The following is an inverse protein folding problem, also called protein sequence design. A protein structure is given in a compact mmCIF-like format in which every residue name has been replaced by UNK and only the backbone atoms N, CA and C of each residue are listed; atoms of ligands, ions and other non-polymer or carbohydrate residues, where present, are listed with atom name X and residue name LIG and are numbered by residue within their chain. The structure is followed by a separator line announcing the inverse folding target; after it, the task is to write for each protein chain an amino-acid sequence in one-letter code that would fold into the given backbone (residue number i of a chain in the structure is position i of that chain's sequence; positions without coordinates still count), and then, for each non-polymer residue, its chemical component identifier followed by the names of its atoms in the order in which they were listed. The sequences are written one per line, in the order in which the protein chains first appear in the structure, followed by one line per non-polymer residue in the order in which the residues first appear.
data_IF_080354092820
#
_entry.id   IF_080354092820
#
_cell.length_a   1.000
_cell.length_b   1.000
_cell.length_c   1.000
_cell.angle_alpha   90.00
_cell.angle_beta   90.00
_cell.angle_gamma   90.00
#
_symmetry.space_group_name_H-M   'P 1'
#
loop_
_entity.id
_entity.type
_entity.pdbx_description
1 polymer ?
#
# COMPACT_ATOMS: atom_id res chain seq x y z
N UNK A 1 7.44 7.82 0.86
CA UNK A 1 6.57 7.42 1.62
C UNK A 1 5.85 8.38 2.73
N UNK A 2 4.44 8.15 2.48
CA UNK A 2 3.38 9.22 3.27
C UNK A 2 3.30 9.21 4.93
N UNK A 3 2.97 9.77 5.61
CA UNK A 3 2.88 9.95 7.05
C UNK A 3 1.28 10.08 7.90
N UNK A 4 1.14 9.70 8.46
CA UNK A 4 -0.46 9.55 9.36
C UNK A 4 -0.10 9.98 10.50
N UNK A 5 -1.34 11.35 10.47
CA UNK A 5 -1.61 12.41 12.17
C UNK A 5 -1.78 11.35 13.19
N UNK A 6 -1.65 9.90 13.08
CA UNK A 6 -2.16 8.68 13.57
C UNK A 6 -1.14 7.80 13.76
N UNK A 7 -0.11 8.04 13.31
CA UNK A 7 1.44 7.32 13.39
C UNK A 7 1.21 7.19 15.15
N UNK A 8 1.55 5.62 15.93
CA UNK A 8 1.56 5.25 17.28
C UNK A 8 0.80 6.03 17.96
N UNK A 9 -0.24 6.44 17.93
CA UNK A 9 -1.76 7.13 18.53
C UNK A 9 -2.05 5.21 19.00
N UNK A 10 -2.17 5.64 20.27
CA UNK A 10 -3.01 4.40 20.78
C UNK A 10 -4.39 3.89 20.38
N UNK A 11 -4.11 2.73 19.38
CA UNK A 11 -5.23 2.08 18.88
C UNK A 11 -6.38 1.41 20.06
N UNK A 12 -7.54 0.98 20.17
CA UNK A 12 -8.18 0.60 20.42
C UNK A 12 -9.75 -0.44 20.16
N UNK A 13 -9.53 -1.47 20.47
CA UNK A 13 -10.75 -2.74 19.65
C UNK A 13 -10.64 -3.09 18.69
N UNK A 14 -10.90 -3.40 17.39
CA UNK A 14 -11.25 -4.15 16.45
C UNK A 14 -10.49 -5.09 16.05
N UNK A 15 -9.60 -6.06 17.25
CA UNK A 15 -8.62 -7.24 17.09
C UNK A 15 -9.39 -7.96 15.86
N UNK A 16 -10.41 -8.23 16.18
CA UNK A 16 -11.37 -9.29 14.85
C UNK A 16 -11.14 -8.99 13.58
N UNK A 17 -10.95 -7.67 13.28
CA UNK A 17 -10.16 -6.89 11.75
C UNK A 17 -9.26 -7.43 11.51
N UNK A 18 -8.61 -7.64 12.19
CA UNK A 18 -6.95 -7.69 11.83
C UNK A 18 -6.51 -9.47 11.78
N UNK A 19 -7.37 -10.05 12.73
CA UNK A 19 -7.97 -11.57 12.07
C UNK A 19 -8.21 -12.23 11.56
N UNK A 20 -9.47 -11.23 10.73
CA UNK A 20 -10.18 -10.99 9.58
C UNK A 20 -9.42 -10.98 8.42
N UNK A 21 -8.27 -10.19 7.97
CA UNK A 21 -7.69 -9.91 6.94
C UNK A 21 -6.57 -10.42 7.12
N UNK A 22 -5.84 -11.32 8.15
CA UNK A 22 -4.71 -11.95 8.37
C UNK A 22 -5.61 -13.51 7.81
N UNK A 23 -6.90 -13.79 7.83
CA UNK A 23 -7.61 -15.53 7.30
C UNK A 23 -7.86 -15.44 5.88
N UNK A 24 -8.17 -14.01 5.49
CA UNK A 24 -8.15 -13.40 3.96
C UNK A 24 -6.90 -13.39 3.46
N UNK A 25 -5.72 -13.06 3.86
CA UNK A 25 -4.51 -13.29 2.69
C UNK A 25 -3.52 -14.90 2.92
N UNK A 26 -3.96 -15.60 4.04
CA UNK A 26 -4.13 -17.21 4.26
C UNK A 26 -5.15 -17.94 3.15
N UNK A 27 -6.07 -17.74 3.13
CA UNK A 27 -6.81 -18.44 2.17
C UNK A 27 -6.78 -18.02 0.82
N UNK A 28 -5.84 -17.17 0.45
CA UNK A 28 -5.37 -16.36 -0.74
C UNK A 28 -5.19 -17.84 -2.01
N UNK A 29 -4.83 -19.04 -2.01
CA UNK A 29 -4.21 -19.75 -2.58
C UNK A 29 -6.02 -20.54 -2.91
N UNK A 30 -6.77 -20.34 -2.68
CA UNK A 30 -8.12 -20.92 -2.56
C UNK A 30 -9.20 -19.70 -3.33
N UNK A 31 -8.52 -18.70 -2.89
CA UNK A 31 -9.62 -17.18 -3.53
C UNK A 31 -9.56 -17.08 -5.17
N UNK A 32 -10.61 -17.11 -5.84
CA UNK A 32 -10.79 -15.89 -6.88
C UNK A 32 -10.52 -14.20 -6.88
N UNK A 33 -10.67 -13.65 -5.95
CA UNK A 33 -11.26 -12.34 -5.59
C UNK A 33 -9.33 -11.95 -4.91
N UNK A 34 -8.70 -11.29 -6.37
CA UNK A 34 -7.16 -10.71 -6.17
C UNK A 34 -7.45 -9.07 -4.37
N UNK A 35 -8.12 -9.08 -3.28
CA UNK A 35 -7.94 -7.52 -2.91
C UNK A 35 -8.78 -7.92 -1.52
N UNK A 36 -8.58 -6.86 -0.95
CA UNK A 36 -9.37 -7.09 0.84
C UNK A 36 -10.18 -5.14 0.14
N UNK A 37 -11.08 -5.23 1.10
CA UNK A 37 -11.73 -3.33 0.47
C UNK A 37 -11.76 -3.57 2.16
N UNK A 38 -12.17 -2.07 2.85
CA UNK A 38 -12.38 -2.23 4.10
C UNK A 38 -13.11 -1.19 3.92
N UNK A 39 -14.63 -1.41 4.29
CA UNK A 39 -15.69 0.01 3.83
C UNK A 39 -16.40 0.21 5.31
N UNK A 40 -16.70 1.42 5.76
CA UNK A 40 -17.25 2.00 6.61
C UNK A 40 -17.61 3.29 6.74
N UNK A 41 -18.54 3.98 7.46
CA UNK A 41 -18.93 5.36 7.69
C UNK A 41 -17.79 6.40 7.90
N UNK A 42 -17.77 7.65 7.62
CA UNK A 42 -17.39 8.78 8.50
C UNK A 42 -17.19 8.35 9.64
N UNK A 43 -15.84 8.19 10.33
CA UNK A 43 -15.36 8.11 11.49
C UNK A 43 -15.69 6.96 12.35
N UNK A 44 -15.60 5.61 11.15
CA UNK A 44 -15.61 4.65 11.94
C UNK A 44 -14.32 4.02 12.12
N UNK A 45 -13.27 4.85 11.92
CA UNK A 45 -11.38 4.18 12.41
C UNK A 45 -10.87 3.58 11.03
N UNK A 46 -10.99 3.64 10.28
CA UNK A 46 -10.53 3.04 8.83
C UNK A 46 -9.06 3.26 9.03
N UNK A 47 -9.14 4.27 8.58
CA UNK A 47 -7.68 5.56 8.85
C UNK A 47 -6.59 5.03 10.33
N UNK A 48 -7.41 5.01 10.99
CA UNK A 48 -6.55 4.20 12.02
C UNK A 48 -6.64 2.88 12.28
N UNK A 49 -7.18 1.95 11.59
CA UNK A 49 -6.96 0.96 11.49
C UNK A 49 -5.74 0.30 10.31
N UNK A 50 -5.67 1.07 9.71
CA UNK A 50 -4.95 0.81 8.53
C UNK A 50 -3.41 1.50 9.14
N UNK A 51 -3.35 2.61 9.67
CA UNK A 51 -2.37 3.44 10.54
C UNK A 51 -1.74 2.28 11.50
N UNK A 52 -2.49 1.41 12.44
CA UNK A 52 -2.14 0.43 13.19
C UNK A 52 -1.24 -0.82 12.55
N UNK A 53 -1.86 -1.04 11.17
CA UNK A 53 -0.98 -2.24 10.20
C UNK A 53 0.20 -1.63 10.33
N UNK A 54 0.48 -0.28 9.73
CA UNK A 54 1.51 0.32 9.35
C UNK A 54 2.77 0.76 10.50
N UNK A 55 2.53 1.19 11.34
CA UNK A 55 3.13 1.02 12.91
C UNK A 55 2.29 0.76 14.01
N UNK A 56 2.50 -0.49 13.94
CA UNK A 56 1.47 -1.58 15.26
C UNK A 56 2.09 -1.64 16.60
N UNK A 57 1.20 -1.25 17.27
CA UNK A 57 1.65 -1.30 18.90
C UNK A 57 2.61 -2.22 19.63
N UNK A 58 3.30 -1.77 20.35
CA UNK A 58 3.57 -2.87 21.49
C UNK A 58 3.12 -3.84 22.23
N UNK A 59 3.49 -4.76 22.70
CA UNK A 59 2.96 -6.09 23.59
C UNK A 59 2.02 -6.87 22.48
N UNK A 60 1.49 -7.67 23.58
CA UNK A 60 0.68 -9.36 23.01
C UNK A 60 -0.71 -9.20 22.11
N UNK A 61 -1.31 -7.92 22.55
CA UNK A 61 -2.62 -7.67 21.91
C UNK A 61 -2.44 -7.11 20.43
N UNK A 62 -1.57 -6.84 20.34
CA UNK A 62 -0.58 -6.03 18.83
C UNK A 62 -0.04 -7.29 18.06
N UNK A 63 0.08 -8.93 18.45
CA UNK A 63 0.48 -9.72 17.42
C UNK A 63 -0.24 -9.72 16.39
N UNK A 64 -1.67 -9.68 16.08
CA UNK A 64 -1.75 -10.19 14.59
C UNK A 64 -1.31 -8.53 13.95
N UNK A 65 -1.59 -7.24 14.14
CA UNK A 65 -1.03 -6.35 13.44
C UNK A 65 0.30 -6.63 13.08
N UNK A 66 1.29 -7.01 14.12
CA UNK A 66 3.20 -7.18 13.10
C UNK A 66 2.72 -8.52 12.56
N UNK A 67 2.05 -9.27 12.84
CA UNK A 67 2.38 -10.58 11.51
C UNK A 67 1.50 -9.53 10.62
N UNK A 68 0.65 -8.63 10.16
CA UNK A 68 0.71 -8.33 8.90
C UNK A 68 1.47 -7.14 8.28
N UNK A 69 1.85 -6.09 9.33
CA UNK A 69 2.83 -5.78 9.06
C UNK A 69 3.89 -6.07 8.51
N UNK A 70 4.70 -7.47 8.86
CA UNK A 70 5.99 -8.29 8.40
C UNK A 70 5.44 -8.51 6.90
N UNK A 71 4.25 -8.52 5.98
CA UNK A 71 3.46 -8.71 5.02
C UNK A 71 3.59 -7.83 4.29
N UNK A 72 3.35 -6.93 4.76
CA UNK A 72 3.44 -5.48 4.55
C UNK A 72 4.47 -4.71 3.32
N UNK A 73 4.42 -4.32 2.15
CA UNK A 73 5.15 -4.29 0.76
C UNK A 73 5.07 -2.86 0.87
N UNK A 74 4.31 -2.12 0.77
CA UNK A 74 4.06 -1.06 0.53
C UNK A 74 2.97 -0.18 1.04
N UNK A 75 2.94 0.92 1.48
CA UNK A 75 1.58 1.66 1.93
C UNK A 75 1.58 2.83 0.91
N UNK A 76 0.39 3.56 1.61
CA UNK A 76 0.09 4.74 0.95
C UNK A 76 -1.24 5.36 1.89
N UNK A 77 -0.89 6.71 1.81
CA UNK A 77 -2.20 7.30 3.17
C UNK A 77 -2.56 8.65 2.24
N UNK A 78 -3.77 8.54 1.68
CA UNK A 78 -4.30 9.75 1.17
C UNK A 78 -4.67 10.91 2.11
N UNK A 79 -3.87 11.75 1.79
CA UNK A 79 -4.54 13.12 2.89
C UNK A 79 -4.83 13.97 2.07
N UNK A 80 -6.06 14.85 2.24
CA UNK A 80 -6.58 15.80 1.62
C UNK A 80 -5.79 17.01 1.71
N UNK A 81 -5.05 17.14 3.01
CA UNK A 81 -4.20 18.56 3.01
C UNK A 81 -2.86 18.29 2.56
N UNK A 82 -2.22 17.25 1.91
CA UNK A 82 -0.85 17.20 1.23
C UNK A 82 -1.54 16.86 0.02
N UNK A 83 -0.89 17.47 -1.15
CA UNK A 83 -1.43 17.56 -2.91
C UNK A 83 -0.41 16.72 -3.15
N UNK A 84 0.73 16.24 -2.09
CA UNK A 84 1.64 14.96 -2.78
C UNK A 84 1.04 13.93 -2.63
N UNK A 85 0.21 13.54 -1.72
CA UNK A 85 -0.75 11.98 -1.20
C UNK A 85 -1.39 11.75 -2.51
N UNK A 86 -1.75 13.19 -3.18
CA UNK A 86 -3.11 12.75 -4.35
C UNK A 86 -2.42 12.79 -5.69
N UNK A 87 -1.09 12.68 -5.67
CA UNK A 87 -0.39 12.73 -6.81
C UNK A 87 0.01 11.82 -7.40
N UNK A 88 -0.86 10.91 -8.87
CA UNK A 88 -0.33 9.70 -9.25
C UNK A 88 1.18 9.82 -9.27
N UNK A 89 1.67 10.55 -9.80
CA UNK A 89 3.35 10.41 -9.92
C UNK A 89 4.06 10.20 -8.63
N UNK A 90 3.75 10.70 -7.70
CA UNK A 90 4.27 10.57 -6.54
C UNK A 90 3.80 9.16 -5.39
N UNK A 91 2.53 9.01 -5.53
CA UNK A 91 2.37 7.74 -5.42
C UNK A 91 3.18 6.13 -6.30
N UNK A 92 3.12 6.33 -7.37
CA UNK A 92 4.12 5.67 -8.48
C UNK A 92 5.36 5.39 -7.93
N UNK A 93 6.01 6.57 -7.71
CA UNK A 93 7.59 6.85 -7.16
C UNK A 93 7.79 6.45 -5.54
N UNK A 94 6.81 6.52 -4.87
CA UNK A 94 6.82 5.93 -3.82
C UNK A 94 6.73 4.34 -3.22
N UNK A 95 5.75 3.96 -3.95
CA UNK A 95 5.49 2.63 -4.64
C UNK A 95 6.51 1.53 -4.44
N UNK A 96 7.62 2.32 -5.81
CA UNK A 96 8.43 1.53 -6.01
C UNK A 96 9.69 1.35 -5.34
N UNK A 97 10.21 2.70 -4.71
CA UNK A 97 11.10 3.02 -3.62
C UNK A 97 10.81 2.23 -2.48
N UNK A 98 9.46 2.28 -1.79
CA UNK A 98 9.05 0.94 -0.68
C UNK A 98 9.48 -0.28 -0.94
N UNK A 99 8.85 -0.92 -2.26
CA UNK A 99 9.08 -1.82 -2.68
C UNK A 99 10.70 -2.29 -2.95
N UNK A 100 11.53 -1.68 -3.60
CA UNK A 100 13.25 -1.47 -3.44
C UNK A 100 13.39 -1.86 -2.26
N UNK A 101 13.07 -1.56 -1.10
CA UNK A 101 13.32 -1.97 0.16
C UNK A 101 13.26 -2.99 0.83
N UNK A 102 11.66 -3.25 0.81
CA UNK A 102 11.00 -4.26 1.94
C UNK A 102 11.20 -5.51 0.93
N UNK A 103 10.81 -5.72 -0.52
CA UNK A 103 11.69 -6.79 -1.10
C UNK A 103 12.97 -7.33 -1.18
N UNK A 104 13.86 -6.12 -0.69
CA UNK A 104 15.50 -7.50 -0.48
C UNK A 104 15.59 -8.08 -0.05
N UNK A 105 15.02 -8.82 1.04
CA UNK A 105 15.13 -9.88 1.65
C UNK A 105 13.90 -11.45 0.96
N UNK A 106 13.38 -11.09 0.06
CA UNK A 106 12.43 -11.91 -0.87
C UNK A 106 13.16 -12.19 -2.11
N UNK A 107 12.97 -10.80 -2.90
CA UNK A 107 13.71 -11.05 -4.02
C UNK A 107 14.90 -10.10 -4.43
N UNK A 108 16.17 -10.09 -3.99
CA UNK A 108 17.41 -9.53 -4.52
C UNK A 108 17.07 -9.05 -5.87
N UNK A 109 16.90 -9.98 -7.13
CA UNK A 109 16.85 -9.89 -8.20
C UNK A 109 15.87 -8.67 -8.80
N UNK A 110 14.46 -8.70 -8.45
CA UNK A 110 13.64 -7.46 -8.76
C UNK A 110 14.50 -6.33 -8.20
N UNK A 111 15.26 -6.25 -6.58
CA UNK A 111 15.18 -4.80 -6.32
C UNK A 111 16.42 -4.74 -6.73
N UNK A 112 17.75 -5.04 -7.75
CA UNK A 112 18.18 -5.02 -8.80
C UNK A 112 17.90 -4.41 -10.00
N UNK A 113 17.03 -4.64 -10.54
CA UNK A 113 16.04 -4.40 -11.66
C UNK A 113 15.29 -3.25 -11.97
N UNK A 114 14.90 -3.15 -10.64
CA UNK A 114 14.45 -1.79 -10.24
C UNK A 114 15.56 -0.48 -10.25
N UNK A 115 16.72 -0.98 -10.06
CA UNK A 115 18.14 -0.22 -10.23
C UNK A 115 19.07 -0.02 -11.35
N UNK A 116 18.78 -1.07 -12.01
CA UNK A 116 20.15 -1.52 -12.99
C UNK A 116 18.96 -1.88 -14.79
N UNK A 117 17.93 -1.94 -14.56
CA UNK A 117 17.34 -2.09 -15.71
C UNK A 117 16.98 -1.20 -16.44
N UNK A 118 17.35 -0.84 -17.63
CA UNK A 118 17.09 0.47 -18.62
C UNK A 118 15.61 0.72 -18.65
N UNK A 119 15.08 -0.45 -19.02
CA UNK A 119 13.61 0.14 -19.49
C UNK A 119 12.41 0.13 -17.97
N UNK A 120 13.18 -0.74 -16.56
CA UNK A 120 12.14 -0.92 -15.57
C UNK A 120 12.42 0.53 -14.83
N UNK A 121 13.84 1.39 -15.08
CA UNK A 121 14.33 2.74 -14.71
C UNK A 121 14.13 3.94 -15.24
N UNK A 122 13.54 3.51 -16.46
CA UNK A 122 12.97 4.41 -17.66
C UNK A 122 11.26 4.74 -17.55
N UNK A 123 10.67 3.63 -17.43
CA UNK A 123 9.49 3.39 -16.97
C UNK A 123 8.93 4.31 -15.73
N UNK A 124 10.12 4.33 -14.81
CA UNK A 124 10.14 4.64 -13.29
C UNK A 124 10.30 6.63 -13.51
N UNK A 125 11.00 6.96 -14.34
CA UNK A 125 11.51 8.33 -14.46
C UNK A 125 9.88 9.14 -14.84
N UNK A 126 10.15 10.11 -13.80
CA UNK A 126 8.81 11.31 -13.64
C UNK A 126 8.40 11.98 -14.75
N UNK A 127 9.14 11.88 -15.65
CA UNK A 127 8.61 12.92 -16.73
C UNK A 127 7.77 11.41 -17.95
N UNK A 128 8.36 9.55 -17.68
CA UNK A 128 7.21 9.04 -18.40
C UNK A 128 6.00 8.65 -17.16
N UNK A 129 6.54 8.83 -15.92
CA UNK A 129 5.32 8.44 -15.45
C UNK A 129 4.04 9.63 -15.47
N UNK A 130 4.50 10.73 -15.82
CA UNK A 130 3.74 12.29 -15.65
C UNK A 130 2.67 11.96 -17.37
N UNK A 131 3.61 11.09 -18.50
CA UNK A 131 3.27 10.93 -19.35
C UNK A 131 1.89 9.74 -20.05
N UNK A 132 2.61 8.89 -19.20
CA UNK A 132 1.76 7.13 -18.88
C UNK A 132 1.37 6.86 -17.85
N UNK A 133 1.13 7.30 -16.74
CA UNK A 133 0.85 6.29 -15.90
C UNK A 133 0.47 5.03 -15.61
N UNK A 134 0.01 4.05 -16.49
CA UNK A 134 -0.66 2.95 -16.46
C UNK A 134 0.19 1.99 -17.00
N UNK A 135 1.37 2.79 -17.53
CA UNK A 135 2.33 1.95 -18.55
C UNK A 135 3.86 2.20 -17.46
N UNK A 136 3.94 3.74 -16.99
CA UNK A 136 4.83 3.51 -15.95
C UNK A 136 4.23 2.23 -14.95
N UNK A 137 3.21 2.21 -14.35
CA UNK A 137 3.32 1.60 -12.85
C UNK A 137 3.30 -0.13 -13.58
N UNK A 138 2.63 -0.23 -14.93
CA UNK A 138 2.85 -1.78 -15.62
C UNK A 138 4.00 -2.39 -15.82
N UNK A 139 5.00 -1.53 -16.40
CA UNK A 139 6.49 -1.70 -16.82
C UNK A 139 7.65 -1.97 -15.82
N UNK A 140 7.51 -0.28 -14.69
CA UNK A 140 7.84 -0.26 -13.71
C UNK A 140 8.06 -1.71 -12.58
N UNK A 141 6.51 -1.87 -12.20
CA UNK A 141 6.18 -2.56 -11.06
C UNK A 141 5.56 -3.94 -11.22
N UNK A 142 4.72 -3.77 -11.74
CA UNK A 142 3.49 -4.92 -12.15
C UNK A 142 4.06 -6.09 -12.92
N UNK A 143 4.63 -6.11 -14.15
CA UNK A 143 5.33 -6.75 -14.52
C UNK A 143 6.86 -7.45 -13.89
N UNK A 144 7.41 -6.69 -13.37
CA UNK A 144 8.93 -7.35 -12.45
C UNK A 144 8.44 -7.97 -11.17
N UNK A 145 7.32 -7.18 -10.34
CA UNK A 145 6.59 -8.20 -9.56
C UNK A 145 6.21 -9.87 -9.96
N UNK A 146 5.67 -9.77 -11.57
CA UNK A 146 5.09 -10.91 -11.08
C UNK A 146 5.96 -12.05 -12.13
N UNK A 147 7.29 -11.64 -12.26
CA UNK A 147 8.22 -12.65 -13.02
C UNK A 147 9.30 -12.96 -11.36
N UNK A 148 9.27 -12.82 -10.31
CA UNK A 148 9.34 -13.11 -8.98
C UNK A 148 9.40 -14.76 -9.15
N UNK A 149 11.15 -15.14 -8.91
CA UNK A 149 11.28 -16.74 -9.04
C UNK A 149 12.48 -17.10 -7.72
N UNK A 150 11.97 -18.30 -7.06
CA UNK A 150 11.01 -18.40 -7.10
C UNK A 150 9.51 -17.78 -6.41
N UNK A 151 8.00 -18.40 -6.74
CA UNK A 151 7.04 -17.26 -6.27
C UNK A 151 7.06 -17.49 -4.64
N UNK A 152 6.91 -16.04 -4.32
CA UNK A 152 7.24 -15.67 -2.87
C UNK A 152 6.04 -17.05 -1.90
N UNK A 153 7.13 -17.40 -0.48
CA UNK A 153 6.13 -18.58 -0.29
C UNK A 153 4.31 -18.27 0.84
N UNK A 154 4.54 -16.95 1.09
CA UNK A 154 3.39 -16.52 1.57
C UNK A 154 2.92 -15.04 1.07
N UNK A 155 1.24 -14.72 0.87
CA UNK A 155 0.69 -14.10 0.09
C UNK A 155 1.57 -12.28 0.87
N UNK A 156 1.73 -11.32 0.26
CA UNK A 156 2.15 -10.08 0.47
C UNK A 156 1.43 -9.14 -0.15
N UNK A 157 0.72 -7.65 0.53
CA UNK A 157 0.12 -6.84 0.27
C UNK A 157 0.72 -5.64 0.32
N UNK A 158 0.14 -4.50 -0.68
CA UNK A 158 0.03 -3.31 -0.58
C UNK A 158 -0.95 -2.75 -0.04
N UNK A 159 -0.73 -2.00 0.89
CA UNK A 159 -1.98 -0.91 1.77
C UNK A 159 -2.35 0.65 0.96
N UNK A 160 -3.17 0.75 0.41
CA UNK A 160 -4.02 2.02 0.03
C UNK A 160 -5.34 2.60 0.87
N UNK A 161 -4.85 3.74 1.77
CA UNK A 161 -6.26 4.54 2.54
C UNK A 161 -7.05 5.30 1.40
N UNK A 162 -8.12 5.50 2.01
CA UNK A 162 -8.70 6.46 0.71
C UNK A 162 -9.13 7.77 1.37
N UNK A 163 -8.88 8.91 0.30
CA UNK A 163 -8.73 10.39 1.23
C UNK A 163 -9.94 10.52 1.78
N UNK A 164 -10.14 10.98 2.85
CA UNK A 164 -11.10 11.90 3.05
C UNK A 164 -11.67 13.33 3.10
N UNK A 165 -12.60 13.02 1.86
CA UNK A 165 -13.27 14.06 1.39
C UNK A 165 -14.06 15.14 2.19
N UNK A 166 -14.41 14.51 2.98
CA UNK A 166 -14.59 15.98 3.85
C UNK A 166 -13.92 17.34 3.97
N UNK A 167 -12.39 17.22 4.06
CA UNK A 167 -11.59 18.15 4.08
C UNK A 167 -11.19 18.59 2.10
N UNK A 168 -11.91 18.44 1.47
CA UNK A 168 -12.43 18.59 0.01
C UNK A 168 -12.45 20.14 0.05
N UNK A 169 -12.28 21.18 0.25
CA UNK A 169 -12.90 22.15 -0.34
C UNK A 169 -12.73 23.01 -1.60
N UNK A 170 -14.04 21.63 -2.09
CA UNK A 170 -13.85 22.10 -3.55
C UNK A 170 -14.60 21.46 -4.58
N UNK A 171 -15.21 22.10 -4.96
CA UNK A 171 -16.55 21.76 -6.05
C UNK A 171 -17.93 20.52 -5.54
N UNK A 172 -18.61 20.79 -5.05
CA UNK A 172 -19.80 19.60 -5.49
C UNK A 172 -20.03 19.51 -6.44
N UNK A 173 -19.69 18.03 -7.43
CA UNK A 173 -20.15 17.82 -8.27
C UNK A 173 -21.93 17.44 -8.23
N UNK A 174 -22.26 18.96 -8.29
CA UNK A 174 -23.89 18.56 -8.47
C UNK A 174 -24.08 17.36 -9.84
N UNK A 175 -25.10 16.21 -9.24
CA UNK A 175 -25.36 15.47 -10.25
C UNK A 175 -26.28 15.63 -11.59
N UNK A 176 -25.49 15.66 -12.88
CA UNK A 176 -27.12 15.68 -13.82
C UNK A 176 -27.93 15.25 -13.40
#
# INVERSE_FOLDING_TARGET
MTTCHLERKRFYCREWAFVKLTHCLEQRGSCKTTGAVIVGGPGSGKTALCCEIVWPGSGQSARPQRSLNKRLLAYHFCQAQDVKTLSVTDFIVSIAEQLSQKLSPISEEFCERLKSDTEVVNSLQRENIVKCPDDSFRKGIIVPLAEIKPPPSQCYFVLVDSIDESHISGVKFEKK
#
